data_IF_314613046787
#
_entry.id   IF_314613046787
#
_cell.length_a   1.000
_cell.length_b   1.000
_cell.length_c   1.000
_cell.angle_alpha   90.00
_cell.angle_beta   90.00
_cell.angle_gamma   90.00
#
_symmetry.space_group_name_H-M   'P 1'
#
loop_
_entity.id
_entity.type
_entity.pdbx_description
1 polymer ?
#
# COMPACT_ATOMS: atom_id res chain seq x y z
N UNK A 1 5.10 14.96 6.24
CA UNK A 1 3.44 14.79 6.43
C UNK A 1 3.56 13.33 6.87
N UNK A 2 2.15 12.93 7.30
CA UNK A 2 1.99 11.70 7.72
C UNK A 2 1.91 10.46 6.60
N UNK A 3 1.76 10.68 5.57
CA UNK A 3 1.60 9.71 4.48
C UNK A 3 3.25 9.39 4.49
N UNK A 4 4.65 10.58 4.47
CA UNK A 4 5.89 10.15 4.36
C UNK A 4 6.61 8.99 5.54
N UNK A 5 5.80 9.68 6.63
CA UNK A 5 6.36 8.36 7.98
C UNK A 5 5.67 7.25 8.09
N UNK A 6 4.34 6.99 7.18
CA UNK A 6 3.78 5.73 6.79
C UNK A 6 4.11 5.31 5.83
N UNK A 7 4.79 5.58 4.89
CA UNK A 7 5.45 5.53 3.59
C UNK A 7 6.75 6.34 3.39
N UNK A 8 7.75 5.79 4.56
CA UNK A 8 9.10 6.45 3.77
C UNK A 8 9.72 6.02 1.99
N UNK A 9 10.13 6.97 1.99
CA UNK A 9 10.73 6.51 0.49
C UNK A 9 11.51 5.55 -0.43
N UNK A 10 12.33 4.58 0.50
CA UNK A 10 12.89 3.09 0.48
C UNK A 10 11.59 2.29 0.36
N UNK A 11 10.61 2.31 1.12
CA UNK A 11 9.39 1.67 0.94
C UNK A 11 8.40 1.99 0.07
N UNK A 12 8.63 3.06 -0.56
CA UNK A 12 7.96 3.99 -1.68
C UNK A 12 8.60 2.97 -3.19
N UNK A 13 10.02 3.31 -2.99
CA UNK A 13 10.79 2.74 -3.94
C UNK A 13 10.70 0.94 -4.28
N UNK A 14 10.48 0.42 -3.24
CA UNK A 14 10.04 -1.07 -3.43
C UNK A 14 8.72 -1.64 -3.83
N UNK A 15 7.91 -0.13 -3.47
CA UNK A 15 6.69 -0.87 -3.66
C UNK A 15 6.69 -0.13 -5.18
N UNK A 16 7.18 0.59 -5.88
CA UNK A 16 7.11 1.06 -6.97
C UNK A 16 7.61 -0.43 -8.20
N UNK A 17 8.65 -0.74 -7.39
CA UNK A 17 8.92 -2.25 -8.03
C UNK A 17 8.02 -2.90 -8.50
N UNK A 18 6.99 -3.45 -7.25
CA UNK A 18 5.86 -4.32 -7.29
C UNK A 18 4.92 -4.18 -7.93
N UNK A 19 4.61 -2.75 -8.20
CA UNK A 19 3.15 -2.42 -8.45
C UNK A 19 2.73 -2.58 -9.69
N UNK A 20 1.67 -3.19 -9.93
CA UNK A 20 1.80 -2.88 -11.30
C UNK A 20 1.11 -1.86 -12.22
N UNK A 21 1.94 -1.59 -13.51
CA UNK A 21 1.36 -0.21 -14.00
C UNK A 21 0.43 -0.23 -14.34
N UNK A 22 0.03 0.92 -13.79
CA UNK A 22 -1.41 1.46 -13.60
C UNK A 22 -2.04 1.02 -15.58
N UNK A 23 -3.22 0.39 -15.43
CA UNK A 23 -3.62 0.57 -16.56
C UNK A 23 -4.25 1.65 -17.68
N UNK A 24 -3.45 1.93 -18.43
CA UNK A 24 -3.34 3.17 -19.78
C UNK A 24 -4.65 2.77 -20.14
N UNK A 25 -5.31 3.51 -19.27
CA UNK A 25 -7.15 4.03 -20.44
C UNK A 25 -6.48 4.82 -21.61
N UNK A 26 -7.21 4.07 -22.61
CA UNK A 26 -6.77 4.58 -23.62
C UNK A 26 -7.45 5.88 -24.12
N UNK A 27 -8.60 6.48 -23.05
CA UNK A 27 -9.43 7.57 -23.25
C UNK A 27 -8.57 8.38 -22.48
N UNK A 28 -7.90 9.41 -22.77
CA UNK A 28 -6.87 10.17 -21.74
C UNK A 28 -7.71 11.75 -20.99
N UNK A 29 -8.99 10.71 -20.90
CA UNK A 29 -9.72 11.97 -20.12
C UNK A 29 -9.90 10.83 -18.42
N UNK A 30 -9.28 10.85 -17.31
CA UNK A 30 -10.18 10.59 -15.98
C UNK A 30 -9.07 11.47 -15.13
N UNK A 31 -9.69 12.29 -13.95
CA UNK A 31 -8.97 12.77 -12.80
C UNK A 31 -8.01 12.02 -12.54
N UNK A 32 -6.89 12.61 -12.38
CA UNK A 32 -5.43 12.50 -12.02
C UNK A 32 -5.55 11.52 -10.88
N UNK A 33 -5.10 10.54 -10.89
CA UNK A 33 -4.96 9.53 -10.40
C UNK A 33 -4.34 9.57 -8.39
N UNK A 34 -4.87 9.53 -7.85
CA UNK A 34 -4.75 10.17 -6.35
C UNK A 34 -3.22 9.36 -6.56
N UNK A 35 -2.21 10.14 -5.76
CA UNK A 35 -0.62 9.34 -6.00
C UNK A 35 -0.90 8.24 -5.39
N UNK A 36 -0.27 6.92 -5.72
CA UNK A 36 -0.41 6.02 -5.67
C UNK A 36 0.46 5.39 -3.90
N UNK A 37 1.53 6.84 -3.77
CA UNK A 37 1.69 6.84 -2.33
C UNK A 37 0.74 6.95 -0.90
N UNK A 38 0.18 7.93 -1.44
CA UNK A 38 -1.48 8.24 -1.16
C UNK A 38 -1.87 7.46 -0.32
N UNK A 39 -2.16 6.52 -1.23
CA UNK A 39 -3.16 5.00 -1.55
C UNK A 39 -2.69 4.45 -0.46
N UNK A 40 -1.34 4.05 -0.70
CA UNK A 40 -0.44 3.67 0.28
C UNK A 40 -0.49 3.31 1.43
N UNK A 41 0.35 5.14 2.16
CA UNK A 41 -0.13 5.21 3.21
C UNK A 41 -1.40 4.96 3.69
N UNK A 42 -2.93 5.57 2.88
CA UNK A 42 -4.02 5.35 3.79
C UNK A 42 -4.15 3.63 4.18
N UNK A 43 -3.84 2.84 3.24
CA UNK A 43 -4.03 1.18 3.39
C UNK A 43 -3.10 0.68 4.75
N UNK A 44 -1.63 1.51 4.73
CA UNK A 44 -0.68 0.34 5.60
C UNK A 44 -1.62 1.58 6.79
N UNK A 45 -1.83 2.51 7.26
CA UNK A 45 -3.00 3.67 8.46
C UNK A 45 -3.96 2.20 8.92
N UNK A 46 -4.50 2.28 7.82
CA UNK A 46 -6.20 1.05 7.83
C UNK A 46 -5.61 -0.18 8.52
N UNK A 47 -4.46 -0.56 8.04
CA UNK A 47 -4.22 -1.85 8.62
C UNK A 47 -3.31 -2.21 9.97
N UNK A 48 -2.66 -0.80 10.32
CA UNK A 48 -1.97 -0.87 11.62
C UNK A 48 -2.67 -0.63 12.60
N UNK A 49 -3.51 0.28 12.28
CA UNK A 49 -4.47 1.19 13.16
C UNK A 49 -6.14 0.48 13.32
N UNK A 50 -6.13 -0.51 13.21
CA UNK A 50 -7.24 -1.76 12.88
C UNK A 50 -8.66 -1.08 12.45
N UNK A 51 -8.39 0.27 11.91
CA UNK A 51 -9.82 0.98 11.56
C UNK A 51 -10.73 0.05 10.20
N UNK A 52 -12.14 1.09 10.09
CA UNK A 52 -12.26 0.22 9.42
C UNK A 52 -12.56 2.02 7.72
N UNK A 53 -12.32 1.14 6.99
CA UNK A 53 -12.13 1.76 5.70
C UNK A 53 -12.96 2.97 5.97
N UNK A 54 -14.12 3.34 6.09
CA UNK A 54 -14.96 4.35 6.90
C UNK A 54 -14.39 5.18 7.59
N UNK A 55 -13.93 4.98 8.86
CA UNK A 55 -12.94 5.62 9.12
C UNK A 55 -11.94 6.21 8.87
N UNK A 56 -11.19 6.29 7.34
CA UNK A 56 -10.14 6.20 6.71
C UNK A 56 -10.22 8.49 7.05
N UNK A 57 -9.17 8.88 7.94
CA UNK A 57 -9.22 9.89 7.91
C UNK A 57 -8.65 10.64 5.95
N UNK A 58 -9.80 11.83 5.89
CA UNK A 58 -9.55 12.47 4.67
C UNK A 58 -7.80 13.02 4.51
N UNK A 59 -6.99 13.21 5.17
CA UNK A 59 -6.09 14.27 5.41
C UNK A 59 -5.10 13.32 4.47
N UNK A 60 -5.34 11.85 3.97
CA UNK A 60 -4.38 10.98 3.45
C UNK A 60 -4.73 11.36 1.84
N UNK A 61 -5.94 12.13 1.52
CA UNK A 61 -6.46 12.09 0.03
C UNK A 61 -7.27 11.32 -0.69
N UNK A 62 -7.11 10.04 -0.57
CA UNK A 62 -8.08 8.71 -1.23
C UNK A 62 -9.67 8.88 -0.02
N UNK A 63 -10.63 8.86 -0.76
CA UNK A 63 -11.41 8.41 -0.06
C UNK A 63 -11.49 6.61 0.34
N UNK A 64 -12.34 6.44 1.51
CA UNK A 64 -12.19 4.54 2.18
C UNK A 64 -12.37 4.36 0.64
N UNK A 65 -13.52 4.23 0.58
CA UNK A 65 -14.09 2.99 -1.02
C UNK A 65 -12.98 3.21 -2.08
N UNK A 66 -12.05 4.44 -2.08
CA UNK A 66 -11.15 4.60 -3.05
C UNK A 66 -9.49 3.39 -2.74
N UNK A 67 -9.17 3.79 -1.36
CA UNK A 67 -8.21 3.00 -0.62
C UNK A 67 -8.27 1.12 -0.75
N UNK A 68 -9.69 1.11 -0.19
CA UNK A 68 -10.20 -0.56 -0.49
C UNK A 68 -10.60 -1.09 -2.12
N UNK A 69 -10.97 -0.56 -2.90
CA UNK A 69 -10.83 -0.67 -4.46
C UNK A 69 -9.15 -1.20 -4.79
N UNK A 70 -8.29 -0.03 -4.00
CA UNK A 70 -6.59 -0.29 -5.14
C UNK A 70 -6.23 -1.59 -3.70
N UNK A 71 -6.54 -1.68 -2.53
CA UNK A 71 -5.91 -2.47 -1.72
C UNK A 71 -6.29 -4.30 -2.72
N UNK A 72 -7.72 -4.20 -3.20
CA UNK A 72 -8.41 -5.34 -3.92
C UNK A 72 -7.76 -5.23 -5.16
N UNK A 73 -7.27 -4.79 -5.83
CA UNK A 73 -6.35 -5.07 -7.50
C UNK A 73 -5.11 -5.01 -6.23
N UNK A 74 -4.20 -4.50 -6.01
CA UNK A 74 -3.20 -4.96 -5.82
C UNK A 74 -2.88 -5.99 -4.65
N UNK A 75 -3.94 -6.67 -4.18
CA UNK A 75 -4.10 -8.23 -3.68
C UNK A 75 -4.01 -9.14 -4.71
N UNK A 76 -5.09 -8.74 -5.99
CA UNK A 76 -5.36 -9.94 -7.00
C UNK A 76 -3.68 -9.79 -7.55
N UNK A 77 -2.95 -8.59 -8.04
CA UNK A 77 -1.85 -8.86 -8.34
C UNK A 77 -0.52 -9.43 -7.65
N UNK A 78 -0.89 -9.60 -6.42
CA UNK A 78 0.35 -10.29 -5.25
C UNK A 78 1.04 -9.08 -4.80
N UNK A 79 0.41 -7.96 -5.18
CA UNK A 79 1.64 -7.04 -4.96
C UNK A 79 2.13 -6.78 -3.52
N UNK A 80 1.01 -7.35 -2.63
CA UNK A 80 2.08 -7.35 -0.85
C UNK A 80 2.35 -8.41 -0.84
N UNK A 81 2.46 -9.30 -1.51
CA UNK A 81 3.37 -11.04 -1.01
C UNK A 81 4.66 -10.43 -1.90
N UNK A 82 4.51 -9.84 -3.24
CA UNK A 82 5.96 -9.32 -4.08
C UNK A 82 6.72 -8.29 -2.79
N UNK A 83 6.03 -7.09 -2.55
CA UNK A 83 6.36 -6.20 -1.52
C UNK A 83 7.38 -7.15 0.06
N UNK A 84 6.19 -8.28 0.42
CA UNK A 84 6.87 -9.00 1.85
C UNK A 84 8.20 -9.15 1.65
N UNK A 85 8.17 -9.97 0.18
CA UNK A 85 9.48 -10.68 -0.19
C UNK A 85 10.51 -9.64 -0.38
N UNK A 86 10.55 -8.55 -0.83
CA UNK A 86 11.50 -7.91 -0.78
C UNK A 86 11.87 -6.97 0.51
N UNK A 87 11.75 -7.06 1.28
CA UNK A 87 11.57 -6.24 2.50
C UNK A 87 11.95 -7.63 3.68
N UNK A 88 12.37 -8.87 3.18
CA UNK A 88 12.73 -9.84 3.52
C UNK A 88 14.57 -9.54 2.86
N UNK A 89 14.24 -9.30 1.81
CA UNK A 89 15.66 -9.37 0.96
C UNK A 89 16.58 -8.20 1.49
N UNK A 90 16.07 -7.39 1.30
CA UNK A 90 16.40 -6.27 2.26
C UNK A 90 16.92 -6.32 3.50
N UNK A 91 15.88 -6.69 4.41
CA UNK A 91 16.39 -6.91 5.68
C UNK A 91 17.64 -8.23 5.97
N UNK A 92 18.05 -9.11 5.28
CA UNK A 92 18.90 -9.63 5.19
C UNK A 92 20.65 -8.84 5.24
N UNK A 93 20.61 -7.67 4.73
CA UNK A 93 21.46 -6.73 4.64
C UNK A 93 21.34 -5.42 4.95
N UNK A 94 19.79 -5.10 5.83
CA UNK A 94 20.31 -3.63 6.93
C UNK A 94 18.72 -3.53 7.49
N UNK A 95 19.48 -4.06 9.05
CA UNK A 95 18.88 -4.39 10.09
C UNK A 95 17.83 -3.01 10.53
N UNK A 96 17.08 -2.53 10.10
CA UNK A 96 16.52 -0.81 10.47
C UNK A 96 14.73 -0.63 9.95
N UNK A 97 14.22 -1.55 9.16
CA UNK A 97 13.42 -1.82 8.65
C UNK A 97 11.99 -2.12 9.63
N UNK A 98 12.40 -2.13 10.75
CA UNK A 98 11.13 -2.85 11.99
C UNK A 98 9.49 -2.56 11.85
N UNK A 99 8.93 -0.74 11.13
CA UNK A 99 7.64 -0.13 11.60
C UNK A 99 7.46 -0.54 9.92
N UNK A 100 8.16 -0.46 9.05
CA UNK A 100 7.36 -0.95 7.56
C UNK A 100 7.56 -1.98 7.56
N UNK A 101 8.20 -3.08 7.98
CA UNK A 101 7.57 -4.60 7.93
C UNK A 101 6.36 -4.94 8.93
N UNK A 102 6.24 -4.18 10.04
CA UNK A 102 5.04 -4.61 10.89
C UNK A 102 3.73 -3.95 10.08
N UNK A 103 3.76 -2.87 9.10
CA UNK A 103 2.94 -2.34 8.45
C UNK A 103 2.77 -3.42 7.17
N UNK A 104 3.54 -3.90 7.00
CA UNK A 104 3.41 -5.10 5.27
C UNK A 104 2.99 -6.26 5.83
N UNK A 105 3.18 -6.55 6.58
CA UNK A 105 2.74 -7.56 7.48
C UNK A 105 1.26 -7.46 8.17
N UNK A 106 0.83 -6.74 8.22
CA UNK A 106 -0.17 -6.73 8.63
C UNK A 106 -1.26 -6.54 7.56
N UNK A 107 -0.79 -5.84 6.55
CA UNK A 107 -1.66 -5.41 5.24
C UNK A 107 -1.33 -7.24 4.95
N UNK A 108 -0.35 -7.50 4.91
CA UNK A 108 -0.28 -9.06 3.64
C UNK A 108 -1.29 -10.20 4.33
N UNK A 109 -0.74 -9.99 5.57
CA UNK A 109 -2.12 -11.09 6.83
C UNK A 109 -3.68 -10.65 6.48
N UNK A 110 -3.96 -9.17 5.96
CA UNK A 110 -5.01 -8.75 5.54
C UNK A 110 -6.04 -9.38 4.15
N UNK A 111 -4.55 -9.46 3.00
CA UNK A 111 -4.61 -9.30 2.09
C UNK A 111 -5.15 -11.26 1.96
N UNK A 112 -4.07 -11.84 2.62
CA UNK A 112 -4.16 -13.24 2.66
C UNK A 112 -5.77 -14.03 3.56
N UNK A 113 -6.16 -13.45 4.27
CA UNK A 113 -7.72 -13.26 4.89
C UNK A 113 -8.82 -12.88 4.00
N UNK A 114 -8.35 -12.25 3.03
CA UNK A 114 -10.03 -12.52 1.25
C UNK A 114 -9.89 -13.23 1.08
N UNK A 115 -8.68 -14.08 0.56
CA UNK A 115 -8.85 -14.98 -0.57
C UNK A 115 -9.22 -16.56 -0.04
N UNK A 116 -9.85 -16.52 0.55
CA UNK A 116 -11.02 -18.12 0.78
C UNK A 116 -12.67 -17.49 0.47
#
# INVERSE_FOLDING_TARGET
MIVERLVPDELWELFQMVVPAAPTRPQGGGRRRHRDREVLAAIVFVATSGCTWAQLPPCFGPSGPTAHRRFTEWSKARVWAKLHRLLLDELGSRGELDWSRCAVDSVNMRALKRGS
#
